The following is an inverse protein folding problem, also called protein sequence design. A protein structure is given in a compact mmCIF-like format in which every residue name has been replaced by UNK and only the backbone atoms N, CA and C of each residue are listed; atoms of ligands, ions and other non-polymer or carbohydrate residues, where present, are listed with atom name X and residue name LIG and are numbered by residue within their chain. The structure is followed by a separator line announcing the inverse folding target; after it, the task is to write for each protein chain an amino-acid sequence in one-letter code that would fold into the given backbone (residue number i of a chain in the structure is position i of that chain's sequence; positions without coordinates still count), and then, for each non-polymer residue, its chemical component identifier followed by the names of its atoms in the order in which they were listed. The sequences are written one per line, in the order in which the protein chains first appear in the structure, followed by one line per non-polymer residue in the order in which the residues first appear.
data_IF_739778358437
#
_entry.id   IF_739778358437
#
_cell.length_a   1.000
_cell.length_b   1.000
_cell.length_c   1.000
_cell.angle_alpha   90.00
_cell.angle_beta   90.00
_cell.angle_gamma   90.00
#
_symmetry.space_group_name_H-M   'P 1'
#
loop_
_entity.id
_entity.type
_entity.pdbx_description
1 polymer ?
#
# COMPACT_ATOMS: atom_id res chain seq x y z
N UNK A 1 -18.32 -2.54 10.11
CA UNK A 1 -16.95 -2.90 10.05
C UNK A 1 -16.98 -2.77 8.47
N UNK A 2 -15.52 -2.09 7.92
CA UNK A 2 -15.07 -1.25 6.87
C UNK A 2 -14.70 -2.74 6.03
N UNK A 3 -15.41 -2.71 4.51
CA UNK A 3 -14.37 -4.10 3.77
C UNK A 3 -13.33 -3.40 3.05
N UNK A 4 -12.15 -4.29 3.49
CA UNK A 4 -11.06 -3.84 2.86
C UNK A 4 -10.44 -4.74 1.69
N UNK A 5 -10.20 -3.52 0.38
CA UNK A 5 -9.33 -3.98 -0.94
C UNK A 5 -8.19 -4.20 -0.83
N UNK A 6 -7.69 -4.99 -1.58
CA UNK A 6 -6.24 -5.24 -1.58
C UNK A 6 -5.83 -5.75 -2.96
N UNK A 7 -4.98 -4.35 -3.49
CA UNK A 7 -4.41 -4.45 -5.16
C UNK A 7 -3.02 -5.33 -4.94
N UNK A 8 -3.45 -6.21 -4.88
CA UNK A 8 -2.01 -7.26 -5.57
C UNK A 8 -1.43 -7.07 -6.78
N UNK A 9 0.01 -6.29 -6.13
CA UNK A 9 0.90 -6.34 -7.38
C UNK A 9 2.04 -7.58 -7.07
N UNK A 10 1.91 -7.71 -6.06
CA UNK A 10 2.76 -9.26 -5.51
C UNK A 10 2.32 -10.03 -4.76
N UNK A 11 2.08 -11.32 -5.54
CA UNK A 11 1.44 -12.43 -4.42
C UNK A 11 1.65 -12.53 -3.34
N UNK A 12 3.12 -12.66 -2.82
CA UNK A 12 3.98 -12.73 -1.57
C UNK A 12 3.59 -11.42 -0.91
N UNK A 13 3.37 -10.71 -1.20
CA UNK A 13 3.22 -9.28 -0.55
C UNK A 13 1.46 -9.17 0.01
N UNK A 14 0.71 -9.57 -0.97
CA UNK A 14 -0.86 -9.49 -0.56
C UNK A 14 -1.10 -10.18 0.15
N UNK A 15 -0.25 -11.70 -0.23
CA UNK A 15 -1.07 -12.62 1.09
C UNK A 15 -0.43 -12.83 2.01
N UNK A 16 0.85 -11.69 2.11
CA UNK A 16 1.43 -11.51 3.61
C UNK A 16 0.02 -10.47 4.59
N UNK A 17 0.17 -9.55 3.36
CA UNK A 17 -1.13 -8.67 4.18
C UNK A 17 -2.12 -9.14 4.72
N UNK A 18 -3.20 -10.17 3.94
CA UNK A 18 -3.98 -10.50 3.51
C UNK A 18 -4.01 -11.40 5.28
N UNK A 19 -2.97 -12.17 5.38
CA UNK A 19 -3.20 -13.07 6.58
C UNK A 19 -2.98 -11.98 7.81
N UNK A 20 -1.99 -10.70 7.53
CA UNK A 20 -1.89 -10.27 9.12
C UNK A 20 -3.56 -9.81 9.43
N UNK A 21 -3.87 -8.79 8.56
CA UNK A 21 -5.07 -8.53 8.50
C UNK A 21 -5.92 -9.33 9.29
N UNK A 22 -6.18 -10.72 8.82
CA UNK A 22 -6.89 -11.72 9.92
C UNK A 22 -6.24 -12.12 11.05
N UNK A 23 -4.79 -11.82 11.17
CA UNK A 23 -4.28 -12.73 12.77
C UNK A 23 -4.17 -11.18 13.39
N UNK A 24 -4.33 -10.20 13.21
CA UNK A 24 -4.74 -8.82 13.88
C UNK A 24 -5.63 -8.39 14.23
N UNK A 25 -7.12 -8.94 13.44
CA UNK A 25 -8.28 -8.46 13.62
C UNK A 25 -8.80 -9.75 15.13
N UNK A 26 -8.55 -11.14 14.09
CA UNK A 26 -9.01 -11.91 15.68
C UNK A 26 -8.43 -11.67 17.14
N UNK A 27 -6.71 -11.01 17.46
CA UNK A 27 -6.80 -10.51 18.39
C UNK A 27 -7.58 -9.41 19.14
N UNK A 28 -8.29 -8.59 18.08
CA UNK A 28 -9.03 -7.56 18.55
C UNK A 28 -10.63 -7.80 18.90
N UNK A 29 -10.78 -9.03 17.58
CA UNK A 29 -12.39 -8.89 17.55
C UNK A 29 -13.05 -10.51 17.79
N UNK A 30 -11.64 -11.03 18.37
CA UNK A 30 -12.07 -12.84 19.01
C UNK A 30 -11.57 -13.76 18.04
N UNK A 31 -11.57 -14.63 18.29
CA UNK A 31 -10.80 -16.17 17.15
C UNK A 31 -12.29 -16.01 15.79
N UNK A 32 -11.19 -16.19 14.72
CA UNK A 32 -12.24 -16.12 13.56
C UNK A 32 -12.80 -14.93 13.07
N UNK A 33 -12.20 -14.01 13.16
CA UNK A 33 -13.30 -12.67 13.46
C UNK A 33 -12.27 -12.13 12.43
N UNK A 34 -12.47 -11.07 11.33
CA UNK A 34 -11.89 -10.30 10.44
C UNK A 34 -12.81 -9.64 9.57
N UNK A 35 -11.99 -8.55 9.45
CA UNK A 35 -13.58 -7.22 8.69
C UNK A 35 -13.29 -8.31 6.82
N UNK A 36 -14.35 -7.92 5.94
CA UNK A 36 -14.66 -8.33 4.80
C UNK A 36 -13.20 -7.97 4.28
N UNK A 37 -12.64 -8.74 3.24
CA UNK A 37 -11.50 -8.71 2.05
C UNK A 37 -11.70 -8.78 1.08
N UNK A 38 -11.86 -8.19 -0.17
CA UNK A 38 -11.32 -8.69 -1.06
C UNK A 38 -10.03 -8.08 -1.78
N UNK A 39 -9.52 -9.22 -2.39
CA UNK A 39 -8.16 -9.21 -2.90
C UNK A 39 -8.03 -9.42 -4.70
N UNK A 40 -7.84 -8.36 -5.55
CA UNK A 40 -7.33 -8.09 -6.63
C UNK A 40 -5.92 -8.64 -7.08
N UNK A 41 -5.64 -9.88 -7.87
CA UNK A 41 -4.39 -9.99 -8.42
C UNK A 41 -4.75 -9.73 -10.18
N UNK A 42 -3.27 -9.50 -10.50
CA UNK A 42 -3.17 -9.33 -11.82
C UNK A 42 -2.13 -9.92 -12.57
N UNK A 43 -2.67 -10.72 -13.65
CA UNK A 43 -2.05 -11.81 -15.04
C UNK A 43 -0.85 -10.89 -14.95
N UNK A 44 -0.94 -9.47 -15.53
CA UNK A 44 -0.04 -9.29 -16.54
C UNK A 44 1.08 -8.95 -15.59
N UNK A 45 2.50 -9.12 -16.43
CA UNK A 45 4.18 -9.21 -16.60
C UNK A 45 4.27 -7.54 -16.57
N UNK A 46 5.04 -7.14 -15.95
CA UNK A 46 5.10 -5.41 -16.68
C UNK A 46 7.04 -5.75 -17.27
N UNK A 47 6.89 -5.67 -18.48
CA UNK A 47 8.06 -5.83 -19.41
C UNK A 47 9.11 -4.48 -19.03
N UNK A 48 10.65 -4.73 -19.16
CA UNK A 48 11.42 -4.21 -18.77
C UNK A 48 11.59 -2.76 -19.77
N UNK A 49 10.94 -3.24 -20.95
CA UNK A 49 11.07 -1.73 -22.24
C UNK A 49 9.35 -0.93 -21.74
N UNK A 50 8.92 -0.78 -21.31
CA UNK A 50 7.31 -0.52 -20.88
C UNK A 50 7.74 0.83 -19.79
N UNK A 51 7.48 1.76 -20.42
CA UNK A 51 6.66 3.07 -18.86
C UNK A 51 6.60 2.19 -17.58
N UNK A 52 6.95 1.69 -16.48
CA UNK A 52 6.96 1.66 -15.54
C UNK A 52 5.59 2.39 -14.63
N UNK A 53 6.03 3.85 -14.75
CA UNK A 53 4.60 4.31 -14.11
C UNK A 53 3.54 3.83 -14.54
N UNK A 54 3.37 4.39 -16.14
CA UNK A 54 2.20 4.55 -16.78
C UNK A 54 1.56 3.17 -16.75
N UNK A 55 2.23 1.52 -16.95
CA UNK A 55 1.61 0.45 -15.96
C UNK A 55 1.23 0.30 -15.03
N UNK A 56 1.96 0.80 -14.14
CA UNK A 56 1.65 0.49 -12.65
C UNK A 56 0.36 2.15 -12.29
N UNK A 57 0.46 2.86 -12.55
CA UNK A 57 -0.98 3.88 -12.69
C UNK A 57 -2.30 2.98 -13.25
N UNK A 58 -1.94 2.19 -14.79
CA UNK A 58 -3.39 1.84 -14.86
C UNK A 58 -3.78 0.54 -14.22
N UNK A 59 -2.92 -0.65 -13.80
CA UNK A 59 -3.05 -1.42 -13.20
C UNK A 59 -3.46 -0.95 -11.56
N UNK A 60 -3.03 -0.08 -11.48
CA UNK A 60 -3.70 0.35 -9.47
C UNK A 60 -5.11 0.85 -10.16
N UNK A 61 -5.08 1.77 -11.01
CA UNK A 61 -7.10 2.47 -11.82
C UNK A 61 -7.76 1.47 -11.58
N UNK A 62 -7.42 -0.05 -12.77
CA UNK A 62 -7.90 -1.25 -13.15
C UNK A 62 -7.98 -1.63 -11.49
N UNK A 63 -7.52 -2.01 -11.08
CA UNK A 63 -7.50 -2.73 -9.29
C UNK A 63 -8.66 -2.18 -8.60
N UNK A 64 -8.86 -0.46 -8.62
CA UNK A 64 -9.16 0.31 -7.59
C UNK A 64 -10.63 -0.09 -8.11
N UNK A 65 -10.90 -0.02 -9.27
CA UNK A 65 -12.21 -0.38 -9.57
C UNK A 65 -13.02 -1.67 -9.30
N UNK A 66 -12.50 -2.42 -9.87
CA UNK A 66 -12.86 -3.91 -9.47
C UNK A 66 -13.07 -4.28 -7.86
N UNK A 67 -12.41 -3.96 -6.90
CA UNK A 67 -12.10 -3.48 -5.98
C UNK A 67 -13.00 -3.22 -5.17
N UNK A 68 -13.63 -1.44 -5.85
CA UNK A 68 -15.05 -0.80 -5.69
C UNK A 68 -16.29 -1.47 -6.13
N UNK A 69 -16.22 -2.50 -7.26
CA UNK A 69 -17.63 -3.24 -7.68
C UNK A 69 -17.42 -4.22 -6.87
N UNK A 70 -16.74 -4.92 -6.03
CA UNK A 70 -16.92 -6.00 -5.32
C UNK A 70 -16.91 -5.30 -3.68
N UNK A 71 -17.26 -4.02 -3.47
CA UNK A 71 -17.90 -3.45 -2.10
C UNK A 71 -16.59 -3.04 -1.32
N UNK A 72 -16.27 -2.80 -1.51
CA UNK A 72 -14.30 -1.94 -0.98
C UNK A 72 -14.85 -0.67 -0.44
N UNK A 73 -14.85 -0.53 1.16
CA UNK A 73 -14.65 1.02 1.30
C UNK A 73 -13.50 1.72 0.78
N UNK A 74 -11.93 1.31 1.21
CA UNK A 74 -10.60 1.31 0.55
C UNK A 74 -9.81 0.69 0.27
N UNK A 75 -8.73 0.92 -0.36
CA UNK A 75 -7.73 -0.40 -0.99
C UNK A 75 -6.62 0.26 -0.54
N UNK A 76 -5.32 -0.94 -0.30
CA UNK A 76 -4.31 -0.94 0.25
C UNK A 76 -3.45 -1.75 -0.48
N UNK A 77 -2.10 -1.29 -0.92
CA UNK A 77 -0.99 -2.13 -1.69
C UNK A 77 0.35 -2.31 -0.92
N UNK A 78 0.18 -3.67 -1.24
CA UNK A 78 1.66 -4.27 -0.31
C UNK A 78 3.10 -4.08 -1.01
N UNK A 79 2.96 -3.18 -2.16
CA UNK A 79 4.43 -3.04 -2.72
C UNK A 79 4.57 -1.51 -2.91
N UNK A 80 5.78 -1.03 -2.40
CA UNK A 80 6.42 -0.27 -1.43
C UNK A 80 6.38 0.55 -3.22
N UNK A 81 7.04 0.17 -4.13
CA UNK A 81 7.77 1.02 -5.46
C UNK A 81 6.29 1.68 -5.69
N UNK A 82 5.07 0.99 -6.01
CA UNK A 82 3.96 0.94 -7.02
C UNK A 82 3.40 2.51 -6.36
N UNK A 83 3.31 2.68 -4.72
CA UNK A 83 3.14 4.16 -4.64
C UNK A 83 4.00 5.27 -5.35
N UNK A 84 4.59 5.05 -5.67
CA UNK A 84 5.78 6.58 -6.75
C UNK A 84 4.56 7.03 -7.62
N UNK A 85 3.05 6.02 -8.14
CA UNK A 85 2.15 6.46 -9.03
C UNK A 85 1.02 7.19 -8.10
N UNK A 86 0.98 6.89 -6.75
CA UNK A 86 -0.33 7.93 -6.45
C UNK A 86 -0.39 9.29 -6.55
N UNK A 87 0.42 10.25 -6.83
CA UNK A 87 -0.16 10.98 -7.80
C UNK A 87 -0.31 11.29 -8.64
N UNK A 88 -0.60 10.35 -9.60
CA UNK A 88 -0.90 10.44 -11.20
C UNK A 88 -2.06 9.63 -10.65
N UNK A 89 -2.75 9.35 -10.08
CA UNK A 89 -3.83 8.15 -9.84
C UNK A 89 -4.94 9.08 -8.60
N UNK A 90 -4.59 9.29 -7.64
CA UNK A 90 -5.28 9.82 -6.79
C UNK A 90 -6.44 10.71 -6.96
N UNK A 91 -6.90 11.65 -7.91
CA UNK A 91 -7.50 11.82 -8.10
C UNK A 91 -8.79 11.07 -9.04
N UNK A 92 -8.12 10.31 -9.35
CA UNK A 92 -9.09 9.07 -10.45
C UNK A 92 -9.95 7.70 -10.08
N UNK A 93 -9.40 8.07 -8.25
CA UNK A 93 -9.26 6.36 -7.42
C UNK A 93 -10.84 6.34 -6.88
N UNK A 94 -12.11 5.37 -7.53
CA UNK A 94 -13.07 5.45 -7.29
C UNK A 94 -13.37 4.98 -5.55
N UNK A 95 -12.12 4.64 -4.89
CA UNK A 95 -12.13 4.94 -3.68
C UNK A 95 -10.92 5.09 -2.94
N UNK A 96 -11.01 5.22 -1.79
CA UNK A 96 -9.24 5.96 -1.04
C UNK A 96 -8.16 4.64 -0.88
N UNK A 97 -7.33 5.44 -1.64
CA UNK A 97 -6.04 4.23 -1.23
C UNK A 97 -5.26 5.25 -0.51
N UNK A 98 -5.07 3.87 0.83
CA UNK A 98 -4.60 4.22 1.86
C UNK A 98 -2.48 3.99 1.26
N UNK A 99 -2.18 5.25 1.69
CA UNK A 99 -0.88 5.42 1.14
C UNK A 99 0.16 4.86 2.33
N UNK A 100 1.27 3.99 1.69
CA UNK A 100 2.08 3.51 2.88
C UNK A 100 2.92 4.29 3.93
N UNK A 101 3.02 4.59 3.24
CA UNK A 101 4.28 5.86 4.17
C UNK A 101 3.83 6.31 5.01
N UNK A 102 2.12 7.34 4.94
CA UNK A 102 1.09 7.84 6.20
C UNK A 102 1.30 7.14 6.79
N UNK A 103 0.80 5.59 7.06
CA UNK A 103 0.68 4.50 7.62
C UNK A 103 2.20 4.15 8.49
N UNK A 104 3.38 4.76 8.26
CA UNK A 104 4.40 4.32 8.73
C UNK A 104 5.37 5.42 9.31
N UNK A 105 4.50 6.90 9.04
CA UNK A 105 4.63 8.23 10.00
C UNK A 105 3.80 7.99 10.81
N UNK A 106 2.51 7.60 10.89
CA UNK A 106 1.30 7.81 11.59
C UNK A 106 1.83 6.35 12.84
N UNK A 107 2.53 5.88 12.28
CA UNK A 107 2.98 4.16 14.12
C UNK A 107 4.66 5.26 14.46
N UNK A 108 5.52 5.51 13.72
CA UNK A 108 6.55 6.62 14.20
C UNK A 108 6.48 7.50 15.26
N UNK A 109 5.05 8.53 15.07
CA UNK A 109 4.63 9.58 15.67
C UNK A 109 4.61 8.71 17.11
N UNK A 110 3.32 7.39 16.99
CA UNK A 110 2.53 7.60 18.21
C UNK A 110 4.13 6.70 18.73
N UNK A 111 4.99 6.32 18.24
CA UNK A 111 6.26 5.55 18.98
C UNK A 111 7.41 6.30 19.78
N UNK A 112 6.37 7.49 19.25
CA UNK A 112 7.77 8.60 19.12
C UNK A 112 9.39 8.61 18.72
N UNK A 113 9.46 7.90 17.30
CA UNK A 113 10.59 7.66 16.75
C UNK A 113 11.00 9.24 15.76
N UNK A 114 12.01 9.53 16.34
CA UNK A 114 12.46 10.71 15.72
C UNK A 114 14.15 10.42 14.57
N UNK A 115 14.22 8.63 14.36
CA UNK A 115 14.34 8.76 12.95
C UNK A 115 14.51 7.15 12.24
N UNK A 116 14.08 6.79 11.40
CA UNK A 116 13.86 5.45 10.53
C UNK A 116 15.06 5.28 9.33
N UNK A 117 15.18 3.92 9.81
CA UNK A 117 16.21 3.21 8.58
C UNK A 117 15.30 3.12 7.23
N UNK A 118 15.14 3.25 6.16
CA UNK A 118 14.82 2.39 4.90
C UNK A 118 15.63 1.62 4.26
N UNK A 119 15.38 0.21 4.38
CA UNK A 119 15.95 -1.12 3.59
C UNK A 119 14.97 -1.81 2.45
N UNK A 120 15.31 -1.46 1.77
CA UNK A 120 14.50 -2.45 0.60
C UNK A 120 14.81 -2.18 -0.76
N UNK A 121 14.67 -2.64 -1.75
CA UNK A 121 15.10 -2.91 -2.77
C UNK A 121 15.76 -0.70 -4.20
N UNK A 122 16.33 -1.07 -4.44
CA UNK A 122 16.93 0.48 -5.28
C UNK A 122 15.67 1.30 -5.87
N UNK A 123 14.88 0.59 -5.84
CA UNK A 123 13.21 1.36 -6.53
C UNK A 123 12.70 1.94 -5.31
N UNK A 124 12.67 1.38 -4.60
CA UNK A 124 11.69 1.55 -3.26
C UNK A 124 12.85 2.37 -2.21
N UNK A 125 13.99 2.76 -2.28
CA UNK A 125 14.77 3.85 -1.41
C UNK A 125 15.07 5.00 -2.86
N UNK A 126 14.93 4.91 -3.93
CA UNK A 126 15.36 5.67 -4.60
C UNK A 126 14.08 6.70 -4.71
N UNK A 127 12.85 6.06 -4.69
CA UNK A 127 11.62 6.77 -5.05
C UNK A 127 10.93 7.96 -4.25
N UNK A 128 11.48 8.28 -3.61
CA UNK A 128 11.13 9.16 -2.99
C UNK A 128 9.86 9.11 -1.84
N UNK A 129 8.64 8.14 -1.66
CA UNK A 129 7.68 7.97 -1.66
C UNK A 129 7.56 8.25 0.12
N UNK A 130 8.52 7.91 1.06
CA UNK A 130 8.76 7.69 2.36
C UNK A 130 9.26 9.72 2.54
N UNK A 131 9.91 10.30 1.85
CA UNK A 131 10.39 11.66 2.15
C UNK A 131 9.63 12.58 2.20
N UNK A 132 8.59 12.81 1.57
CA UNK A 132 7.94 14.22 1.93
C UNK A 132 7.12 13.68 3.31
N UNK A 133 6.32 12.08 3.70
CA UNK A 133 6.09 12.12 4.68
C UNK A 133 6.76 12.27 5.90
N UNK A 134 7.70 11.75 5.95
CA UNK A 134 9.06 11.68 6.94
C UNK A 134 9.40 13.57 7.52
N UNK A 135 9.83 13.83 6.09
CA UNK A 135 9.90 15.16 6.31
C UNK A 135 8.82 16.32 7.09
N UNK A 136 7.54 16.18 6.09
CA UNK A 136 6.63 17.04 7.49
C UNK A 136 6.17 16.39 8.98
N UNK A 137 6.30 15.18 9.08
CA UNK A 137 6.58 14.34 10.11
C UNK A 137 7.44 15.09 11.13
N UNK A 138 8.79 15.57 10.99
CA UNK A 138 10.02 16.15 11.18
C UNK A 138 11.00 14.42 11.61
N UNK A 139 10.89 13.28 10.95
CA UNK A 139 11.53 12.42 11.20
C UNK A 139 12.67 12.26 10.30
N UNK A 140 13.94 12.21 10.73
CA UNK A 140 14.49 11.81 10.12
C UNK A 140 14.65 10.02 8.91
N UNK A 141 14.90 10.29 7.93
CA UNK A 141 15.43 9.04 6.99
C UNK A 141 17.20 9.12 6.72
N UNK A 142 17.33 7.51 7.43
CA UNK A 142 18.06 7.12 6.89
C UNK A 142 18.14 5.97 5.64
N UNK A 143 18.87 5.87 4.86
CA UNK A 143 18.95 5.04 3.49
C UNK A 143 20.26 3.67 3.71
N UNK A 144 19.92 2.46 3.21
CA UNK A 144 20.46 1.54 2.99
C UNK A 144 20.30 0.48 1.96
#
# INVERSE_FOLDING_TARGET
MKHIGIAAITAEGAALVYRNICKMAALRLGDYCHPEISLHSFSRHVHANEDRLSVWADLILESSHKLKASGADFMICAANSTHEVYKLVEKSLPIPWLHIADGVSHRARAQNLQSLLLLGTQYTINSGIYDQVLSVSNISGARR
#
